data_IF_228809294929
#
_entry.id   IF_228809294929
#
_cell.length_a   1.000
_cell.length_b   1.000
_cell.length_c   1.000
_cell.angle_alpha   90.00
_cell.angle_beta   90.00
_cell.angle_gamma   90.00
#
_symmetry.space_group_name_H-M   'P 1'
#
loop_
_entity.id
_entity.type
_entity.pdbx_description
1 polymer ?
#
# COMPACT_ATOMS: atom_id res chain seq x y z
N UNK A 1 -3.52 -28.31 -18.37
CA UNK A 1 -4.09 -27.67 -17.69
C UNK A 1 -3.81 -26.26 -17.12
N UNK A 2 -5.13 -25.99 -16.59
CA UNK A 2 -4.83 -24.02 -16.32
C UNK A 2 -4.74 -24.30 -14.83
N UNK A 3 -3.37 -23.83 -14.36
CA UNK A 3 -3.09 -23.49 -13.31
C UNK A 3 -2.98 -21.96 -12.58
N UNK A 4 -3.72 -21.88 -11.53
CA UNK A 4 -3.57 -20.58 -10.85
C UNK A 4 -2.23 -20.37 -10.32
N UNK A 5 -2.46 -19.32 -10.21
CA UNK A 5 -0.88 -18.56 -9.25
C UNK A 5 -0.96 -19.37 -8.14
N UNK A 6 0.23 -19.36 -6.98
CA UNK A 6 0.00 -19.97 -5.22
C UNK A 6 -0.67 -19.09 -4.72
N UNK A 7 -0.43 -18.03 -5.05
CA UNK A 7 -0.95 -16.69 -3.93
C UNK A 7 -2.32 -16.27 -5.02
N UNK A 8 -2.93 -16.79 -5.60
CA UNK A 8 -4.06 -15.95 -5.99
C UNK A 8 -5.32 -16.40 -5.23
N UNK A 9 -6.12 -15.17 -5.48
CA UNK A 9 -7.44 -15.36 -4.69
C UNK A 9 -8.17 -14.23 -5.17
N UNK A 10 -9.59 -14.42 -4.52
CA UNK A 10 -10.52 -13.27 -5.06
C UNK A 10 -10.32 -12.25 -4.19
N UNK A 11 -10.21 -11.25 -4.19
CA UNK A 11 -11.10 -10.24 -2.69
C UNK A 11 -12.53 -9.55 -2.78
N UNK A 12 -12.45 -9.29 -4.24
CA UNK A 12 -13.98 -8.96 -4.04
C UNK A 12 -14.39 -8.88 -5.42
N UNK A 13 -15.48 -9.19 -5.51
CA UNK A 13 -16.12 -9.48 -7.43
C UNK A 13 -15.21 -8.48 -8.37
N UNK A 14 -14.30 -9.21 -9.38
CA UNK A 14 -13.48 -8.79 -10.13
C UNK A 14 -12.55 -7.74 -9.83
N UNK A 15 -11.73 -8.13 -8.31
CA UNK A 15 -10.92 -7.51 -7.81
C UNK A 15 -9.81 -9.15 -7.06
N UNK A 16 -8.81 -9.23 -7.90
CA UNK A 16 -8.38 -10.64 -7.52
C UNK A 16 -6.71 -9.81 -7.09
N UNK A 17 -6.59 -10.98 -6.55
CA UNK A 17 -4.39 -11.27 -6.01
C UNK A 17 -3.80 -11.78 -6.26
N UNK A 18 -2.58 -11.75 -6.55
CA UNK A 18 -1.52 -12.82 -6.72
C UNK A 18 -0.03 -12.59 -7.04
N UNK A 19 0.61 -14.02 -6.46
CA UNK A 19 2.17 -13.26 -6.21
C UNK A 19 2.41 -13.32 -8.59
N UNK A 20 3.99 -13.07 -8.46
CA UNK A 20 4.01 -13.08 -9.92
C UNK A 20 4.15 -14.29 -10.81
N UNK A 21 3.54 -13.69 -12.40
CA UNK A 21 2.53 -14.51 -12.56
C UNK A 21 4.04 -15.40 -13.47
N UNK A 22 4.05 -16.42 -13.81
CA UNK A 22 5.14 -17.29 -14.26
C UNK A 22 4.26 -18.38 -15.87
N UNK A 23 4.27 -18.53 -16.83
CA UNK A 23 4.08 -18.60 -18.28
C UNK A 23 3.06 -20.04 -17.78
N UNK A 24 2.91 -20.62 -17.07
CA UNK A 24 2.73 -21.93 -16.95
C UNK A 24 0.78 -21.19 -16.55
N UNK A 25 0.61 -20.32 -15.64
CA UNK A 25 -0.38 -19.03 -15.39
C UNK A 25 -1.45 -18.75 -15.96
N UNK A 26 -0.86 -18.24 -17.16
CA UNK A 26 -1.09 -17.28 -18.40
C UNK A 26 -2.52 -17.26 -19.21
N UNK A 27 -3.11 -19.28 -19.36
CA UNK A 27 -4.12 -19.62 -19.48
C UNK A 27 -5.28 -19.65 -18.54
N UNK A 28 -4.84 -19.39 -17.27
CA UNK A 28 -5.50 -19.40 -16.04
C UNK A 28 -5.97 -17.43 -16.24
N UNK A 29 -4.94 -17.11 -16.04
CA UNK A 29 -5.00 -15.08 -16.22
C UNK A 29 -5.84 -14.93 -17.27
N UNK A 30 -5.86 -15.51 -18.77
CA UNK A 30 -6.47 -14.83 -19.83
C UNK A 30 -8.29 -15.07 -19.56
N UNK A 31 -8.33 -16.36 -18.99
CA UNK A 31 -9.89 -16.20 -18.17
C UNK A 31 -10.51 -15.93 -17.43
N UNK A 32 -9.66 -14.72 -16.81
CA UNK A 32 -10.09 -13.71 -15.81
C UNK A 32 -10.77 -12.37 -16.69
N UNK A 33 -10.44 -12.32 -17.94
CA UNK A 33 -9.91 -11.21 -18.85
C UNK A 33 -9.97 -9.91 -18.12
N UNK A 34 -9.10 -9.80 -17.32
CA UNK A 34 -8.12 -8.79 -16.91
C UNK A 34 -8.24 -7.63 -17.76
N UNK A 35 -8.68 -6.27 -16.96
CA UNK A 35 -8.59 -5.17 -18.11
C UNK A 35 -7.42 -4.25 -17.69
N UNK A 36 -6.77 -4.60 -16.31
CA UNK A 36 -5.63 -3.40 -15.24
C UNK A 36 -5.14 -4.47 -14.84
N UNK A 37 -3.56 -4.39 -13.95
CA UNK A 37 -2.94 -5.05 -13.55
C UNK A 37 -1.95 -3.92 -12.62
N UNK A 38 -2.12 -4.27 -10.71
CA UNK A 38 -1.20 -3.28 -10.16
C UNK A 38 0.16 -4.18 -9.75
N UNK A 39 1.26 -3.41 -10.18
CA UNK A 39 2.41 -4.44 -8.95
C UNK A 39 2.99 -3.79 -8.27
N UNK A 40 3.05 -4.05 -6.73
CA UNK A 40 3.19 -3.22 -5.89
C UNK A 40 4.79 -3.16 -5.78
N UNK A 41 5.74 -3.81 -6.15
CA UNK A 41 7.15 -4.17 -6.17
C UNK A 41 7.80 -3.60 -7.02
N UNK A 42 9.58 -2.88 -7.11
CA UNK A 42 9.94 -2.01 -7.71
C UNK A 42 10.28 -2.89 -8.86
N UNK A 43 9.85 -3.87 -9.04
CA UNK A 43 11.01 -5.32 -9.53
C UNK A 43 10.40 -5.17 -10.96
N UNK A 44 11.16 -4.86 -11.85
CA UNK A 44 10.65 -4.96 -13.21
C UNK A 44 10.15 -6.16 -13.61
N UNK A 45 8.73 -6.51 -14.51
CA UNK A 45 8.06 -7.52 -14.62
C UNK A 45 9.16 -8.47 -15.44
N UNK A 46 9.09 -9.62 -15.99
CA UNK A 46 9.54 -10.72 -16.57
C UNK A 46 9.17 -10.17 -18.31
N UNK A 47 9.46 -10.32 -18.76
CA UNK A 47 9.38 -10.42 -20.87
C UNK A 47 8.53 -11.36 -20.78
N UNK A 48 7.85 -12.52 -20.40
CA UNK A 48 6.71 -13.27 -20.54
C UNK A 48 5.35 -12.83 -20.10
N UNK A 49 5.87 -11.98 -18.94
CA UNK A 49 4.48 -11.43 -18.21
C UNK A 49 4.37 -9.97 -18.87
N UNK A 50 5.47 -8.94 -19.82
CA UNK A 50 5.30 -8.19 -20.10
C UNK A 50 4.26 -8.23 -21.23
N UNK A 51 5.00 -9.49 -21.94
CA UNK A 51 4.24 -9.48 -23.53
C UNK A 51 3.18 -9.91 -23.05
N UNK A 52 2.72 -11.17 -22.07
CA UNK A 52 1.47 -11.83 -21.70
C UNK A 52 0.38 -10.22 -21.37
N UNK A 53 0.55 -9.63 -20.61
CA UNK A 53 -0.08 -8.26 -20.38
C UNK A 53 -0.41 -7.30 -21.94
N UNK A 54 0.97 -7.41 -22.64
CA UNK A 54 0.78 -6.46 -23.95
C UNK A 54 -0.59 -7.40 -24.82
N UNK A 55 -0.41 -8.12 -25.17
CA UNK A 55 -1.15 -9.33 -26.32
C UNK A 55 -2.55 -9.42 -25.62
N UNK A 56 -2.84 -9.18 -24.50
CA UNK A 56 -4.14 -9.49 -23.91
C UNK A 56 -4.60 -7.87 -23.30
N UNK A 57 -3.96 -6.50 -23.87
CA UNK A 57 -4.48 -5.54 -23.85
C UNK A 57 -4.46 -5.24 -22.67
N UNK A 58 -3.84 -5.28 -21.44
CA UNK A 58 -3.80 -5.29 -19.79
C UNK A 58 -3.19 -4.51 -19.56
N UNK A 59 -3.82 -3.11 -18.94
CA UNK A 59 -2.79 -1.91 -18.97
C UNK A 59 -2.11 -2.51 -17.05
N UNK A 60 -1.10 -2.45 -17.23
CA UNK A 60 0.07 -2.87 -16.13
C UNK A 60 0.73 -1.06 -15.49
N UNK A 61 0.25 -1.73 -14.42
CA UNK A 61 0.62 -0.01 -13.52
C UNK A 61 1.88 -0.19 -12.33
N UNK A 62 2.67 0.03 -12.43
CA UNK A 62 3.92 0.18 -11.31
C UNK A 62 3.80 1.10 -10.47
N UNK A 63 3.22 0.55 -9.13
CA UNK A 63 3.13 1.72 -7.91
C UNK A 63 4.36 1.88 -7.53
N UNK A 64 5.26 1.31 -7.11
CA UNK A 64 6.82 1.18 -6.97
C UNK A 64 7.81 1.83 -7.39
N UNK A 65 7.44 2.19 -8.61
CA UNK A 65 8.18 2.81 -9.33
C UNK A 65 7.86 4.25 -9.75
N UNK A 66 6.69 4.32 -9.24
CA UNK A 66 5.79 5.97 -9.19
C UNK A 66 5.71 6.12 -10.72
N UNK A 67 5.97 5.50 -11.88
CA UNK A 67 5.69 5.66 -13.62
C UNK A 67 4.65 5.05 -13.83
N UNK A 68 3.63 6.76 -13.55
CA UNK A 68 2.24 6.95 -14.16
C UNK A 68 2.70 6.94 -15.94
N UNK A 69 2.99 6.32 -16.50
CA UNK A 69 3.48 6.25 -17.93
C UNK A 69 1.71 6.80 -19.11
N UNK A 70 1.36 7.75 -18.81
CA UNK A 70 0.57 8.41 -19.45
C UNK A 70 0.44 8.39 -21.06
N UNK A 71 0.09 6.99 -21.56
CA UNK A 71 -0.07 6.75 -23.28
C UNK A 71 -0.43 7.61 -24.09
N UNK A 72 -0.49 9.14 -23.78
CA UNK A 72 -0.81 10.18 -24.47
C UNK A 72 0.14 10.09 -26.03
N UNK A 73 -0.50 9.50 -26.85
CA UNK A 73 -0.18 9.21 -28.25
C UNK A 73 -0.90 10.76 -28.82
N UNK A 74 -0.59 11.61 -28.90
CA UNK A 74 -0.85 13.01 -29.85
C UNK A 74 0.45 13.50 -30.51
N UNK A 75 0.53 13.23 -31.37
CA UNK A 75 1.69 14.01 -33.08
C UNK A 75 1.50 15.53 -32.68
N UNK A 76 2.53 16.17 -33.21
CA UNK A 76 2.75 17.69 -33.95
C UNK A 76 2.10 18.56 -32.94
N UNK A 77 2.88 19.67 -32.88
CA UNK A 77 3.34 20.44 -33.80
C UNK A 77 4.25 21.50 -33.26
N UNK A 78 5.21 21.86 -33.49
CA UNK A 78 6.28 23.00 -33.72
C UNK A 78 6.00 24.13 -33.15
N UNK A 79 7.34 25.00 -32.62
CA UNK A 79 7.42 26.06 -32.49
C UNK A 79 7.84 26.95 -31.44
N UNK A 80 9.42 27.34 -31.24
CA UNK A 80 9.86 27.96 -30.75
C UNK A 80 11.44 28.59 -30.80
N UNK A 81 11.70 29.24 -31.62
CA UNK A 81 12.81 29.75 -32.37
C UNK A 81 13.87 30.29 -30.75
N UNK A 82 15.12 30.35 -30.52
CA UNK A 82 16.35 30.92 -29.99
C UNK A 82 17.61 31.42 -30.34
N UNK A 83 17.70 32.76 -30.91
CA UNK A 83 18.83 33.12 -31.55
C UNK A 83 19.84 33.64 -30.63
N UNK A 84 21.04 32.78 -30.31
CA UNK A 84 22.55 34.13 -30.16
C UNK A 84 23.57 32.78 -30.54
N UNK A 85 24.26 33.53 -31.13
CA UNK A 85 25.37 34.65 -31.55
C UNK A 85 26.69 33.93 -30.98
N UNK A 86 27.73 33.96 -31.30
CA UNK A 86 29.16 34.44 -31.39
C UNK A 86 30.36 34.51 -31.10
N UNK A 87 31.65 33.53 -30.48
CA UNK A 87 32.67 33.91 -30.24
C UNK A 87 33.77 32.86 -30.00
N UNK A 88 34.90 33.35 -30.88
CA UNK A 88 36.08 32.52 -31.37
C UNK A 88 37.08 32.82 -30.06
N UNK A 89 38.10 32.01 -30.24
CA UNK A 89 39.66 31.89 -29.73
C UNK A 89 39.73 31.10 -28.43
N UNK A 90 41.39 30.67 -28.84
CA UNK A 90 42.05 30.44 -27.60
C UNK A 90 43.05 29.09 -27.63
N UNK A 91 43.92 28.99 -27.98
CA UNK A 91 44.77 27.84 -28.31
C UNK A 91 45.61 27.50 -27.14
N UNK A 92 45.71 25.83 -26.52
CA UNK A 92 47.18 25.72 -26.25
C UNK A 92 47.55 24.77 -25.15
N UNK A 93 48.34 23.61 -25.12
CA UNK A 93 49.27 23.52 -24.03
C UNK A 93 48.89 21.56 -23.17
N UNK A 94 49.10 20.94 -23.88
CA UNK A 94 50.21 19.72 -23.29
C UNK A 94 49.96 19.68 -21.84
N UNK A 95 50.05 18.32 -21.20
CA UNK A 95 51.06 17.63 -21.06
C UNK A 95 50.90 16.47 -19.90
N UNK A 96 50.75 15.31 -20.44
CA UNK A 96 51.17 14.09 -19.72
C UNK A 96 51.89 14.05 -18.22
N UNK A 97 51.50 12.46 -17.44
CA UNK A 97 52.57 12.00 -16.91
C UNK A 97 52.77 11.86 -15.29
N UNK A 98 52.76 10.55 -14.87
CA UNK A 98 52.94 9.83 -13.81
C UNK A 98 53.91 10.51 -12.81
N UNK A 99 53.58 10.03 -11.02
CA UNK A 99 53.91 9.45 -10.57
C UNK A 99 55.07 8.88 -9.74
N UNK A 100 54.68 8.22 -8.36
CA UNK A 100 55.82 7.93 -7.28
C UNK A 100 55.92 9.07 -6.48
N UNK A 101 56.47 8.95 -4.92
CA UNK A 101 56.50 7.72 -4.37
C UNK A 101 57.30 8.18 -3.01
N UNK A 102 57.23 8.08 -1.93
CA UNK A 102 58.60 7.78 -0.64
C UNK A 102 58.77 8.69 -0.41
N UNK A 103 59.13 8.55 1.42
CA UNK A 103 59.88 8.89 2.30
C UNK A 103 59.62 10.00 3.14
N UNK A 104 59.35 9.91 4.31
CA UNK A 104 59.94 9.11 5.93
C UNK A 104 61.12 9.41 6.21
N UNK A 105 60.46 10.46 7.69
CA UNK A 105 61.21 10.96 8.94
C UNK A 105 60.26 11.62 10.33
N UNK A 106 60.74 10.77 11.46
CA UNK A 106 61.25 11.35 12.53
C UNK A 106 60.68 11.75 13.49
N UNK A 107 60.49 11.32 14.71
CA UNK A 107 60.66 12.22 16.46
C UNK A 107 59.43 11.90 16.74
N UNK A 108 59.48 11.04 18.27
CA UNK A 108 58.77 10.97 19.04
C UNK A 108 58.06 11.59 19.98
N UNK A 109 56.48 11.75 20.41
CA UNK A 109 56.41 12.06 21.59
C UNK A 109 55.14 10.97 22.16
N UNK A 110 55.46 10.15 23.32
CA UNK A 110 54.69 8.95 23.81
C UNK A 110 53.12 10.08 24.82
N UNK A 111 51.85 10.27 23.23
CA UNK A 111 50.54 10.78 24.44
C UNK A 111 49.85 9.28 24.26
N UNK A 112 49.72 8.89 25.47
CA UNK A 112 48.48 8.21 25.55
C UNK A 112 47.10 8.96 25.80
N UNK A 113 46.60 8.45 24.36
CA UNK A 113 45.00 8.96 24.28
C UNK A 113 44.75 7.82 24.62
N UNK A 114 43.72 8.01 25.74
CA UNK A 114 42.54 7.09 26.34
C UNK A 114 41.43 6.71 24.79
N UNK A 115 41.67 6.25 24.21
CA UNK A 115 41.04 5.64 22.86
C UNK A 115 39.54 5.24 23.25
N UNK A 116 38.83 5.81 23.40
CA UNK A 116 37.29 5.32 23.66
C UNK A 116 37.07 4.29 22.30
N UNK A 117 36.47 3.25 22.49
CA UNK A 117 36.60 2.18 21.23
C UNK A 117 35.25 3.04 20.69
N UNK A 118 35.94 3.61 19.09
CA UNK A 118 34.58 4.31 18.33
C UNK A 118 34.46 2.96 17.79
N UNK A 119 33.59 2.02 18.27
CA UNK A 119 32.94 1.68 17.38
C UNK A 119 32.54 2.01 15.94
N UNK A 120 33.07 1.19 14.55
CA UNK A 120 32.83 1.72 13.37
C UNK A 120 31.55 1.90 13.18
N UNK A 121 30.87 2.88 12.92
CA UNK A 121 29.28 3.25 12.89
C UNK A 121 29.74 2.68 11.26
N UNK A 122 29.19 0.64 11.13
CA UNK A 122 29.10 0.06 10.44
C UNK A 122 27.40 0.77 9.63
N UNK A 123 27.76 1.05 8.61
CA UNK A 123 26.09 1.43 8.40
C UNK A 123 25.43 0.46 8.79
N UNK A 124 23.93 0.43 9.45
CA UNK A 124 23.14 -0.08 9.90
C UNK A 124 23.00 -0.72 8.29
N UNK A 125 22.61 -1.79 8.11
CA UNK A 125 22.32 -2.25 6.86
C UNK A 125 20.68 -2.09 7.35
N UNK A 126 19.98 -0.62 6.97
CA UNK A 126 18.50 -0.57 7.04
C UNK A 126 18.12 -1.30 6.01
N UNK A 127 17.53 -2.67 6.69
CA UNK A 127 16.67 -3.57 5.87
C UNK A 127 16.18 -3.54 4.52
N UNK A 128 16.72 -3.91 3.56
CA UNK A 128 16.31 -3.98 1.88
C UNK A 128 15.30 -3.72 1.66
N UNK A 129 13.77 -3.60 2.45
CA UNK A 129 12.41 -3.66 2.65
C UNK A 129 12.52 -2.39 3.19
N UNK A 130 11.88 -1.65 1.87
CA UNK A 130 11.10 -0.20 2.30
C UNK A 130 9.82 -0.48 2.04
N UNK A 131 8.82 -0.49 3.01
CA UNK A 131 7.39 -0.87 2.80
C UNK A 131 6.73 0.18 1.55
N UNK A 132 5.98 -0.31 1.36
CA UNK A 132 5.05 0.91 0.18
C UNK A 132 4.59 2.05 1.04
N UNK A 133 4.22 2.85 0.71
CA UNK A 133 4.34 4.50 1.57
C UNK A 133 3.26 4.37 1.46
N UNK A 134 3.12 5.04 2.19
CA UNK A 134 1.19 5.34 2.76
C UNK A 134 0.30 6.03 1.28
N UNK A 135 1.38 6.82 0.75
CA UNK A 135 0.95 7.67 -0.29
C UNK A 135 0.49 6.45 -1.47
N UNK A 136 1.79 5.91 -1.98
CA UNK A 136 1.22 4.69 -2.86
C UNK A 136 0.07 3.91 -2.42
N UNK A 137 0.01 3.58 -1.45
CA UNK A 137 -1.05 2.95 -0.73
C UNK A 137 -2.15 3.24 -1.47
N UNK A 138 -3.08 4.75 -1.00
CA UNK A 138 -3.95 5.58 -1.16
C UNK A 138 -3.93 5.87 -2.94
N UNK A 139 -3.01 6.08 -3.67
CA UNK A 139 -3.11 5.67 -4.93
C UNK A 139 -3.59 4.44 -5.39
N UNK A 140 -2.99 3.51 -5.34
CA UNK A 140 -3.48 2.16 -5.46
C UNK A 140 -4.97 1.63 -5.00
N UNK A 141 -5.44 2.28 -3.65
CA UNK A 141 -6.97 2.12 -3.26
C UNK A 141 -7.79 2.91 -4.19
N UNK A 142 -7.26 3.84 -4.57
CA UNK A 142 -7.90 4.73 -5.88
C UNK A 142 -8.30 4.29 -7.09
N UNK A 143 -7.55 3.29 -7.68
CA UNK A 143 -7.62 2.72 -8.23
C UNK A 143 -8.01 1.39 -8.43
N UNK A 144 -8.45 0.43 -7.01
CA UNK A 144 -8.99 -0.30 -7.00
C UNK A 144 -10.49 -0.45 -6.52
N UNK A 145 -10.97 1.17 -6.57
CA UNK A 145 -12.38 1.65 -6.16
C UNK A 145 -12.73 2.10 -7.43
N UNK A 146 -12.20 2.47 -8.62
CA UNK A 146 -12.87 2.91 -9.30
C UNK A 146 -12.88 1.83 -10.71
N UNK A 147 -14.13 1.61 -10.90
CA UNK A 147 -14.99 0.50 -11.63
C UNK A 147 -14.22 0.43 -12.98
N UNK A 148 -14.20 1.57 -13.54
CA UNK A 148 -13.48 1.64 -14.84
C UNK A 148 -11.85 0.94 -15.10
N UNK A 149 -11.45 0.24 -13.67
CA UNK A 149 -10.30 -0.50 -14.05
C UNK A 149 -10.34 -1.79 -13.77
N UNK A 150 -11.87 -2.18 -13.63
CA UNK A 150 -12.41 -3.51 -13.76
C UNK A 150 -12.21 -4.41 -14.74
N UNK A 151 -12.14 -6.34 -14.77
CA UNK A 151 -11.57 -6.36 -13.40
C UNK A 151 -10.47 -6.13 -13.71
N UNK A 152 -9.88 -6.40 -12.25
CA UNK A 152 -8.08 -5.66 -12.00
C UNK A 152 -7.43 -6.81 -10.98
N UNK A 153 -6.67 -6.87 -11.08
CA UNK A 153 -5.62 -7.41 -9.99
C UNK A 153 -4.68 -6.82 -9.67
N UNK A 154 -4.38 -6.96 -7.94
CA UNK A 154 -3.19 -6.56 -7.11
C UNK A 154 -1.86 -7.81 -7.07
N UNK A 155 -0.95 -7.39 -7.25
CA UNK A 155 0.20 -8.26 -7.40
C UNK A 155 1.75 -7.74 -6.69
N UNK A 156 2.30 -8.31 -6.13
CA UNK A 156 3.90 -8.54 -5.57
C UNK A 156 4.51 -9.67 -6.12
N UNK A 157 5.85 -9.44 -5.32
CA UNK A 157 6.65 -10.81 -5.78
C UNK A 157 6.40 -11.90 -5.52
N UNK A 158 6.31 -11.72 -3.90
CA UNK A 158 5.67 -13.49 -3.33
C UNK A 158 4.33 -13.67 -2.94
N UNK A 159 3.73 -12.65 -3.26
CA UNK A 159 1.85 -12.58 -2.67
C UNK A 159 1.52 -12.56 -1.03
N UNK A 160 2.37 -11.73 -0.95
CA UNK A 160 2.31 -11.73 1.03
C UNK A 160 2.08 -10.88 1.51
N UNK A 161 3.49 -9.64 1.25
CA UNK A 161 3.96 -8.89 2.44
C UNK A 161 2.92 -7.41 1.98
N UNK A 162 3.28 -6.96 0.72
CA UNK A 162 3.09 -5.75 -0.08
C UNK A 162 1.50 -5.72 -0.14
N UNK A 163 1.38 -6.83 -0.76
CA UNK A 163 -0.17 -6.90 -0.80
C UNK A 163 -1.30 -7.10 0.34
N UNK A 164 -0.80 -8.27 1.41
CA UNK A 164 -1.19 -7.83 2.50
C UNK A 164 -1.51 -7.05 3.25
N UNK A 165 -0.20 -6.36 3.08
CA UNK A 165 -0.78 -4.64 3.91
C UNK A 165 -1.64 -3.75 2.94
N UNK A 166 -1.34 -4.37 1.41
CA UNK A 166 -2.58 -3.39 1.09
C UNK A 166 -3.94 -3.71 1.12
N UNK A 167 -3.99 -4.90 1.15
CA UNK A 167 -5.45 -5.46 1.34
C UNK A 167 -5.45 -5.05 2.50
N UNK A 168 -4.94 -5.44 3.77
CA UNK A 168 -5.01 -4.83 4.82
C UNK A 168 -6.02 -3.03 5.30
N UNK A 169 -5.25 -2.63 4.12
CA UNK A 169 -5.67 -1.02 4.42
C UNK A 169 -6.52 -0.95 3.37
N UNK A 170 -7.05 -1.79 2.45
CA UNK A 170 -8.67 -2.21 2.01
C UNK A 170 -9.49 -2.15 2.82
N UNK A 171 -9.51 -3.59 3.95
CA UNK A 171 -9.85 -4.02 4.38
C UNK A 171 -10.43 -2.71 5.76
N UNK A 172 -9.19 -2.00 6.03
CA UNK A 172 -9.43 -0.85 7.34
C UNK A 172 -10.46 0.28 6.32
N UNK A 173 -10.49 0.18 5.41
CA UNK A 173 -11.62 0.88 4.25
C UNK A 173 -12.71 0.62 4.98
N UNK A 174 -12.91 -0.50 4.21
CA UNK A 174 -13.97 -1.13 4.96
C UNK A 174 -14.68 -1.19 5.96
N UNK A 175 -14.21 -0.42 6.98
CA UNK A 175 -14.36 -0.97 8.56
C UNK A 175 -14.56 -2.26 9.27
N UNK A 176 -13.67 -3.00 8.58
CA UNK A 176 -13.49 -4.22 9.10
C UNK A 176 -12.77 -4.23 10.56
N UNK A 177 -13.11 -5.09 11.48
CA UNK A 177 -12.26 -4.72 12.90
C UNK A 177 -11.30 -5.83 12.46
N UNK A 178 -9.71 -4.71 13.03
CA UNK A 178 -8.84 -5.03 12.90
C UNK A 178 -8.02 -6.37 13.16
N UNK A 179 -8.82 -7.17 14.00
CA UNK A 179 -8.71 -8.44 14.19
C UNK A 179 -8.90 -9.61 13.04
N UNK A 180 -9.97 -9.19 12.70
CA UNK A 180 -10.21 -9.80 11.45
C UNK A 180 -9.72 -9.72 10.12
N UNK A 181 -9.26 -8.14 9.89
CA UNK A 181 -7.89 -7.92 9.11
C UNK A 181 -6.73 -8.83 9.07
N UNK A 182 -6.16 -8.77 10.65
CA UNK A 182 -5.04 -9.63 10.93
C UNK A 182 -5.47 -11.06 10.49
N UNK A 183 -6.26 -11.63 10.77
CA UNK A 183 -6.53 -13.24 10.01
C UNK A 183 -6.31 -13.49 9.08
N UNK A 184 -7.12 -12.31 8.03
CA UNK A 184 -6.93 -12.53 6.69
C UNK A 184 -5.27 -12.38 6.40
N UNK A 185 -4.85 -11.44 6.67
CA UNK A 185 -3.33 -11.45 6.71
C UNK A 185 -2.68 -12.35 6.96
N UNK A 186 -2.66 -13.06 8.00
CA UNK A 186 -1.94 -13.90 8.50
C UNK A 186 -2.46 -15.88 7.72
N UNK A 187 -3.45 -15.70 7.49
CA UNK A 187 -3.84 -16.54 6.01
C UNK A 187 -3.41 -17.14 5.32
N UNK A 188 -2.92 -15.74 4.41
CA UNK A 188 -1.88 -15.67 3.27
C UNK A 188 -0.51 -15.84 3.79
N UNK A 189 0.04 -15.15 4.56
CA UNK A 189 1.63 -14.92 5.26
C UNK A 189 2.14 -16.24 5.73
N UNK A 190 1.23 -16.75 7.01
CA UNK A 190 0.88 -18.18 7.40
C UNK A 190 2.30 -17.92 8.20
N UNK A 191 3.48 -18.51 8.14
CA UNK A 191 4.89 -18.51 8.78
C UNK A 191 6.05 -17.32 8.19
N UNK A 192 5.51 -17.07 7.43
CA UNK A 192 6.12 -15.66 6.64
C UNK A 192 5.41 -14.15 7.78
N UNK A 193 4.44 -14.33 8.25
CA UNK A 193 3.76 -12.72 8.83
C UNK A 193 4.74 -12.09 9.66
N UNK A 194 4.84 -11.02 9.56
CA UNK A 194 5.76 -9.79 9.99
C UNK A 194 4.78 -8.97 10.61
N UNK A 195 5.39 -8.63 11.93
CA UNK A 195 4.31 -7.74 12.90
C UNK A 195 4.85 -6.35 12.47
N UNK A 196 5.62 -6.07 11.67
CA UNK A 196 5.77 -4.52 10.70
C UNK A 196 4.64 -4.10 10.19
N UNK A 197 4.27 -5.19 9.42
CA UNK A 197 3.23 -4.98 8.41
C UNK A 197 1.64 -5.34 8.96
N UNK A 198 1.21 -5.83 9.96
CA UNK A 198 0.34 -5.58 11.11
C UNK A 198 0.28 -4.26 11.72
N UNK A 199 1.49 -3.69 12.46
CA UNK A 199 1.35 -2.35 12.74
C UNK A 199 1.14 -1.68 11.82
N UNK A 200 1.55 -1.68 10.91
CA UNK A 200 1.37 -0.75 9.37
C UNK A 200 -0.24 -0.55 9.20
N UNK A 201 -1.05 -1.58 9.13
CA UNK A 201 -2.52 -1.70 9.04
C UNK A 201 -3.03 -0.86 10.14
N UNK A 202 -2.45 -1.63 11.12
CA UNK A 202 -3.18 -0.78 12.50
C UNK A 202 -3.20 1.09 12.49
N UNK A 203 -1.77 1.27 12.04
CA UNK A 203 -1.35 2.65 12.06
C UNK A 203 -2.26 3.36 11.10
N UNK A 204 -2.62 2.78 9.67
CA UNK A 204 -2.57 3.34 8.66
C UNK A 204 -3.98 4.59 8.45
N UNK A 205 -3.29 5.18 8.27
CA UNK A 205 -4.30 6.44 8.52
C UNK A 205 -5.39 6.74 7.32
N UNK A 206 -6.21 6.27 7.46
CA UNK A 206 -7.45 6.34 6.30
C UNK A 206 -8.01 7.81 5.81
N UNK A 207 -7.50 9.03 6.49
CA UNK A 207 -8.00 9.91 6.17
C UNK A 207 -7.05 10.43 4.57
N UNK A 208 -7.57 11.26 3.82
CA UNK A 208 -7.52 11.51 2.46
C UNK A 208 -7.44 11.10 1.53
N UNK A 209 -8.35 9.69 1.55
CA UNK A 209 -8.47 8.52 0.35
C UNK A 209 -9.73 9.88 -0.24
N UNK A 210 -9.07 10.15 -2.11
CA UNK A 210 -10.46 10.22 -2.36
C UNK A 210 -10.83 9.42 -3.48
N UNK A 211 -12.31 9.10 -2.88
CA UNK A 211 -13.12 8.39 -3.45
C UNK A 211 -13.33 8.67 -5.30
N UNK A 212 -13.21 7.30 -5.80
CA UNK A 212 -13.62 7.93 -7.23
C UNK A 212 -14.87 8.30 -7.87
N UNK A 213 -15.51 8.71 -8.90
CA UNK A 213 -16.76 9.37 -9.17
C UNK A 213 -17.81 8.01 -9.47
N UNK A 214 -16.77 6.87 -9.90
CA UNK A 214 -17.72 5.69 -10.33
C UNK A 214 -17.20 4.41 -9.10
N UNK A 215 -17.88 3.95 -8.18
CA UNK A 215 -17.16 3.44 -7.19
C UNK A 215 -17.91 2.61 -7.51
N UNK A 216 -17.54 0.57 -7.42
CA UNK A 216 -17.90 -0.44 -7.52
C UNK A 216 -19.12 -1.28 -6.92
N UNK A 217 -20.13 -1.96 -7.11
CA UNK A 217 -21.57 -2.25 -6.67
C UNK A 217 -21.26 -2.81 -5.42
N UNK A 218 -20.19 -3.50 -4.69
CA UNK A 218 -19.68 -4.35 -3.81
C UNK A 218 -19.44 -3.26 -2.54
N UNK A 219 -18.47 -2.13 -3.11
CA UNK A 219 -18.26 -0.79 -2.12
C UNK A 219 -19.90 -0.85 -1.72
N UNK A 220 -20.50 0.25 -2.53
CA UNK A 220 -21.92 0.96 -2.10
C UNK A 220 -22.40 0.03 -1.49
N UNK A 221 -23.24 -1.12 -2.05
CA UNK A 221 -23.26 -2.19 -0.96
C UNK A 221 -23.60 -2.44 0.58
N UNK A 222 -21.83 -2.75 0.81
CA UNK A 222 -20.81 -2.62 1.73
C UNK A 222 -21.47 -1.31 2.61
N UNK A 223 -20.74 -0.22 2.05
CA UNK A 223 -21.71 1.30 2.93
C UNK A 223 -22.80 1.21 3.23
N UNK A 224 -23.78 0.87 2.35
CA UNK A 224 -25.13 0.87 3.06
C UNK A 224 -25.66 -0.19 4.27
N UNK A 225 -24.76 -1.49 3.99
CA UNK A 225 -25.11 -2.34 5.31
C UNK A 225 -24.44 -1.48 6.46
N UNK A 226 -23.26 -0.98 6.10
CA UNK A 226 -22.78 -0.60 7.47
C UNK A 226 -23.28 0.71 8.18
N UNK A 227 -24.04 1.68 7.51
CA UNK A 227 -24.38 2.80 8.04
C UNK A 227 -25.96 2.16 8.38
N UNK A 228 -26.61 1.40 7.59
CA UNK A 228 -27.67 0.48 8.45
C UNK A 228 -27.60 0.09 10.03
N UNK A 229 -26.49 -0.50 10.18
CA UNK A 229 -25.85 -1.34 11.44
C UNK A 229 -25.49 0.19 12.30
N UNK A 230 -25.28 1.02 11.81
CA UNK A 230 -24.60 2.11 12.54
C UNK A 230 -25.82 2.45 13.33
N UNK A 231 -27.12 3.06 12.24
CA UNK A 231 -27.86 3.90 12.71
C UNK A 231 -29.14 2.61 13.48
N UNK A 232 -28.90 1.24 13.36
CA UNK A 232 -29.58 0.31 14.66
C UNK A 232 -28.97 0.74 15.76
N UNK A 233 -27.21 0.07 15.78
CA UNK A 233 -26.87 0.36 17.02
C UNK A 233 -26.76 1.83 18.03
N UNK A 234 -27.43 3.18 17.20
CA UNK A 234 -27.51 4.07 17.81
C UNK A 234 -28.83 4.09 18.80
N UNK A 235 -29.63 3.74 17.90
CA UNK A 235 -31.19 3.31 18.35
C UNK A 235 -31.36 2.58 19.40
N UNK A 236 -30.41 1.20 19.27
CA UNK A 236 -30.74 0.56 20.52
C UNK A 236 -29.97 1.13 21.74
N UNK A 237 -28.74 1.71 21.55
CA UNK A 237 -28.24 2.35 22.95
C UNK A 237 -29.10 3.91 23.32
N UNK A 238 -29.83 4.03 22.30
CA UNK A 238 -30.62 5.55 22.65
C UNK A 238 -31.85 4.73 23.63
N UNK A 239 -32.12 3.70 23.60
CA UNK A 239 -33.84 2.93 23.69
C UNK A 239 -32.83 2.44 25.35
N UNK A 240 -32.04 1.55 25.39
CA UNK A 240 -31.10 1.37 26.50
C UNK A 240 -30.86 2.62 27.29
N UNK A 241 -30.46 3.74 27.02
CA UNK A 241 -30.32 4.81 28.00
C UNK A 241 -31.95 5.20 27.90
N UNK A 242 -32.94 5.47 27.56
CA UNK A 242 -34.44 5.98 27.68
C UNK A 242 -34.95 4.97 29.06
N UNK A 243 -34.34 3.50 28.82
CA UNK A 243 -34.84 2.38 30.15
C UNK A 243 -34.38 2.41 31.24
N UNK A 244 -32.85 3.01 30.71
CA UNK A 244 -32.13 2.93 32.61
C UNK A 244 -32.64 4.11 32.91
N UNK A 245 -33.12 5.54 32.26
CA UNK A 245 -33.63 6.55 32.89
C UNK A 245 -35.17 6.52 33.46
N UNK A 246 -35.82 5.42 32.77
CA UNK A 246 -37.21 5.25 33.47
C UNK A 246 -36.99 4.53 34.51
N UNK A 247 -36.15 3.26 34.31
CA UNK A 247 -35.79 2.49 35.64
C UNK A 247 -35.47 3.59 37.01
N UNK A 248 -34.58 4.15 36.62
CA UNK A 248 -34.34 5.48 38.32
C UNK A 248 -35.13 6.40 38.40
N UNK A 249 -36.47 6.46 37.35
CA UNK A 249 -37.30 7.70 37.95
C UNK A 249 -38.18 6.65 38.18
N UNK A 250 -38.73 5.49 38.50
CA UNK A 250 -39.35 4.68 39.31
C UNK A 250 -38.97 4.35 41.01
N UNK A 251 -37.83 4.26 41.10
CA UNK A 251 -36.87 3.94 42.47
C UNK A 251 -37.71 5.01 43.65
N UNK A 252 -37.68 6.45 43.30
CA UNK A 252 -38.24 7.08 44.38
C UNK A 252 -40.11 6.88 44.69
N UNK A 253 -40.54 6.32 43.77
CA UNK A 253 -41.75 6.18 43.95
C UNK A 253 -43.00 5.16 44.69
N UNK A 254 -42.04 3.78 45.17
CA UNK A 254 -42.07 2.49 45.65
C UNK A 254 -42.03 2.86 47.16
N UNK A 255 -40.87 3.77 47.87
CA UNK A 255 -40.71 4.12 49.26
C UNK A 255 -41.77 4.67 49.71
N UNK A 256 -42.59 5.36 48.61
CA UNK A 256 -43.79 6.55 50.00
C UNK A 256 -45.35 5.57 50.02
N UNK A 257 -45.34 4.50 49.10
CA UNK A 257 -46.98 3.81 49.53
C UNK A 257 -46.93 2.83 49.97
N UNK A 258 -45.45 2.52 50.84
CA UNK A 258 -45.64 1.80 52.14
C UNK A 258 -45.76 2.44 53.63
N UNK A 259 -45.68 3.09 53.30
CA UNK A 259 -45.83 4.00 54.65
C UNK A 259 -47.05 4.47 55.49
N UNK A 260 -48.07 4.24 54.08
CA UNK A 260 -49.63 4.48 55.04
C UNK A 260 -50.29 3.69 55.14
N UNK A 261 -50.45 2.66 55.55
CA UNK A 261 -50.83 1.42 55.98
C UNK A 261 -50.66 1.10 57.23
N UNK A 262 -50.08 1.78 58.04
CA UNK A 262 -50.12 1.01 59.58
C UNK A 262 -50.58 2.43 60.22
N UNK A 263 -51.83 2.69 60.78
CA UNK A 263 -52.44 3.17 61.48
C UNK A 263 -53.52 2.35 62.41
#
# INVERSE_FOLDING_TARGET
MITPPEQFGIVEPGLYRSDTLHPSHFPFIRSLNLKTAILLTPELPSRAMSNFFEENQIRLIDLALGSWKNNSNNTNNSGSTDVAAGGQGGVGGDNSTSGGGGGGAGGGANTFILTTPSIPAAPFQTSWWKPLSEELIKEGLEMILDVNNYPIMVMDTSGIHEIGTFMGCLRRLQHWNLSSIIVEYRAYAGSKARYVNEQFIELFDIDWITLPANLPAWWIEQETMWHEEEEERELQLQQEREAEANRQQQDPQQLILTADTSS
#
